data_IF_682137131541
#
_entry.id   IF_682137131541
#
_cell.length_a   1.000
_cell.length_b   1.000
_cell.length_c   1.000
_cell.angle_alpha   90.00
_cell.angle_beta   90.00
_cell.angle_gamma   90.00
#
_symmetry.space_group_name_H-M   'P 1'
#
loop_
_entity.id
_entity.type
_entity.pdbx_description
1 polymer ?
2 non-polymer ?
3 non-polymer ?
4 water ?
#
# COMPACT_ATOMS: atom_id res chain seq x y z
N UNK A 1 3.45 -4.72 -16.26
CA UNK A 1 3.00 -5.82 -17.16
C UNK A 1 4.18 -6.68 -17.57
N UNK A 2 4.13 -7.96 -17.20
CA UNK A 2 5.19 -8.90 -17.53
C UNK A 2 4.76 -9.85 -18.64
N UNK A 3 5.62 -10.05 -19.63
CA UNK A 3 5.30 -10.95 -20.73
C UNK A 3 4.34 -10.37 -21.74
N UNK A 4 4.18 -9.05 -21.73
CA UNK A 4 3.29 -8.39 -22.66
C UNK A 4 4.03 -7.70 -23.78
N UNK A 5 3.34 -6.76 -24.44
CA UNK A 5 3.91 -6.01 -25.55
C UNK A 5 3.54 -4.54 -25.41
N UNK A 6 4.27 -3.67 -26.09
CA UNK A 6 3.98 -2.24 -26.02
C UNK A 6 2.66 -1.99 -26.75
N UNK A 7 1.69 -1.41 -26.05
CA UNK A 7 0.40 -1.12 -26.66
C UNK A 7 0.57 -0.16 -27.82
N UNK A 8 -0.32 -0.26 -28.80
CA UNK A 8 -0.29 0.69 -29.90
C UNK A 8 -0.63 1.97 -29.15
N UNK A 9 0.10 3.05 -29.43
CA UNK A 9 -0.13 4.31 -28.74
C UNK A 9 -1.59 4.77 -28.73
N UNK A 10 -2.10 5.05 -27.53
CA UNK A 10 -3.46 5.52 -27.34
C UNK A 10 -4.55 4.53 -27.71
N UNK A 11 -4.22 3.25 -27.75
CA UNK A 11 -5.20 2.22 -28.06
C UNK A 11 -6.05 1.91 -26.84
N UNK A 12 -5.61 2.39 -25.67
CA UNK A 12 -6.34 2.21 -24.41
C UNK A 12 -6.56 3.62 -23.86
N UNK A 13 -7.36 4.43 -24.57
CA UNK A 13 -7.66 5.82 -24.18
C UNK A 13 -8.30 6.04 -22.80
N UNK A 14 -8.72 4.97 -22.16
CA UNK A 14 -9.33 5.07 -20.83
C UNK A 14 -8.25 4.97 -19.74
N UNK A 15 -7.10 4.39 -20.11
CA UNK A 15 -5.99 4.21 -19.19
C UNK A 15 -5.41 5.52 -18.68
N UNK A 16 -5.33 5.66 -17.36
CA UNK A 16 -4.77 6.85 -16.75
C UNK A 16 -3.63 6.44 -15.81
N UNK A 17 -2.78 7.40 -15.47
CA UNK A 17 -1.68 7.17 -14.55
C UNK A 17 -1.94 8.02 -13.31
N UNK A 18 -1.89 7.39 -12.15
CA UNK A 18 -2.09 8.11 -10.89
C UNK A 18 -0.70 8.52 -10.45
N UNK A 19 -0.51 9.81 -10.20
CA UNK A 19 0.80 10.35 -9.88
C UNK A 19 0.84 11.19 -8.60
N UNK A 20 1.88 10.96 -7.78
CA UNK A 20 2.09 11.71 -6.55
C UNK A 20 3.58 11.98 -6.39
N UNK A 21 4.20 12.41 -7.49
CA UNK A 21 5.63 12.68 -7.51
C UNK A 21 6.26 11.72 -8.50
N UNK A 22 5.52 10.65 -8.77
CA UNK A 22 5.91 9.61 -9.72
C UNK A 22 4.69 8.71 -9.93
N UNK A 23 4.75 7.85 -10.92
CA UNK A 23 3.65 6.94 -11.22
C UNK A 23 3.58 5.87 -10.13
N UNK A 24 2.40 5.65 -9.54
CA UNK A 24 2.28 4.60 -8.53
C UNK A 24 1.14 3.61 -8.76
N UNK A 25 0.17 3.99 -9.58
CA UNK A 25 -0.97 3.12 -9.89
C UNK A 25 -1.63 3.50 -11.20
N UNK A 26 -2.46 2.60 -11.71
CA UNK A 26 -3.18 2.86 -12.94
C UNK A 26 -4.62 3.17 -12.58
N UNK A 27 -5.44 3.43 -13.59
CA UNK A 27 -6.84 3.74 -13.39
C UNK A 27 -7.57 3.75 -14.72
N UNK A 28 -8.89 3.81 -14.69
CA UNK A 28 -9.69 3.80 -15.92
C UNK A 28 -10.74 4.90 -15.94
N UNK A 29 -10.68 5.76 -16.95
CA UNK A 29 -11.68 6.82 -17.07
C UNK A 29 -12.99 6.16 -17.49
N UNK A 30 -14.06 6.40 -16.74
CA UNK A 30 -15.36 5.80 -17.08
C UNK A 30 -16.37 6.82 -17.60
N UNK A 31 -16.00 8.09 -17.51
CA UNK A 31 -16.80 9.20 -18.04
C UNK A 31 -15.95 10.47 -17.89
N UNK A 32 -16.45 11.58 -18.38
CA UNK A 32 -15.67 12.82 -18.32
C UNK A 32 -15.27 13.25 -16.92
N UNK A 33 -15.98 12.78 -15.90
CA UNK A 33 -15.69 13.18 -14.53
C UNK A 33 -15.16 12.13 -13.56
N UNK A 34 -15.23 10.85 -13.91
CA UNK A 34 -14.78 9.82 -12.97
C UNK A 34 -13.79 8.78 -13.47
N UNK A 35 -12.95 8.32 -12.54
CA UNK A 35 -11.93 7.31 -12.80
C UNK A 35 -12.11 6.17 -11.82
N UNK A 36 -12.03 4.94 -12.31
CA UNK A 36 -12.15 3.76 -11.47
C UNK A 36 -10.75 3.19 -11.25
N UNK A 37 -10.42 2.96 -9.98
CA UNK A 37 -9.11 2.40 -9.64
C UNK A 37 -9.28 1.40 -8.50
N UNK A 38 -8.17 0.96 -7.92
CA UNK A 38 -8.21 0.02 -6.81
C UNK A 38 -8.16 0.79 -5.50
N UNK A 39 -8.87 0.28 -4.49
CA UNK A 39 -8.91 0.91 -3.18
C UNK A 39 -7.53 0.90 -2.52
N UNK A 40 -6.70 -0.10 -2.82
CA UNK A 40 -5.38 -0.15 -2.21
C UNK A 40 -4.45 0.91 -2.80
N UNK A 41 -4.93 1.61 -3.82
CA UNK A 41 -4.16 2.69 -4.45
C UNK A 41 -4.57 4.04 -3.85
N UNK A 42 -5.40 3.99 -2.81
CA UNK A 42 -5.90 5.20 -2.17
C UNK A 42 -4.87 6.23 -1.69
N UNK A 43 -5.26 7.49 -1.84
CA UNK A 43 -4.49 8.65 -1.42
C UNK A 43 -5.52 9.77 -1.34
N UNK A 44 -5.43 10.62 -0.31
CA UNK A 44 -6.37 11.71 -0.13
C UNK A 44 -6.46 12.61 -1.35
N UNK A 45 -5.34 12.77 -2.05
CA UNK A 45 -5.27 13.61 -3.23
C UNK A 45 -4.32 12.98 -4.23
N UNK A 46 -4.70 12.96 -5.49
CA UNK A 46 -3.85 12.36 -6.51
C UNK A 46 -3.95 13.11 -7.83
N UNK A 47 -2.88 13.02 -8.63
CA UNK A 47 -2.88 13.68 -9.93
C UNK A 47 -3.24 12.60 -10.94
N UNK A 48 -4.27 12.85 -11.73
CA UNK A 48 -4.70 11.90 -12.75
C UNK A 48 -4.13 12.33 -14.10
N UNK A 49 -3.27 11.48 -14.67
CA UNK A 49 -2.66 11.79 -15.95
C UNK A 49 -3.29 10.96 -17.07
N UNK A 50 -4.04 11.63 -17.93
CA UNK A 50 -4.72 10.99 -19.04
C UNK A 50 -4.01 11.30 -20.36
N UNK A 51 -4.33 10.54 -21.40
CA UNK A 51 -3.73 10.76 -22.71
C UNK A 51 -2.24 10.47 -22.74
N UNK A 52 -1.82 9.51 -21.93
CA UNK A 52 -0.42 9.12 -21.85
C UNK A 52 -0.07 7.84 -22.56
N UNK A 53 1.17 7.76 -23.04
CA UNK A 53 1.68 6.55 -23.66
C UNK A 53 3.04 6.34 -23.02
N UNK A 54 3.89 7.37 -23.11
CA UNK A 54 5.20 7.34 -22.48
C UNK A 54 5.07 8.33 -21.33
N UNK A 55 5.04 7.82 -20.11
CA UNK A 55 4.89 8.69 -18.94
C UNK A 55 6.15 9.48 -18.57
N UNK A 56 7.24 9.24 -19.29
CA UNK A 56 8.50 9.93 -19.03
C UNK A 56 8.79 11.02 -20.05
N UNK A 57 8.01 11.05 -21.14
CA UNK A 57 8.21 12.03 -22.20
C UNK A 57 6.92 12.80 -22.49
N UNK A 58 7.05 14.12 -22.69
CA UNK A 58 5.88 14.93 -22.98
C UNK A 58 5.56 14.74 -24.46
N UNK A 59 4.35 14.28 -24.74
CA UNK A 59 3.91 14.01 -26.11
C UNK A 59 2.90 15.04 -26.63
N UNK A 60 2.27 15.78 -25.73
CA UNK A 60 1.30 16.79 -26.14
C UNK A 60 -0.13 16.26 -26.12
N UNK A 61 -0.28 14.98 -25.83
CA UNK A 61 -1.59 14.34 -25.78
C UNK A 61 -2.11 14.26 -24.35
N UNK A 62 -1.24 14.58 -23.40
CA UNK A 62 -1.58 14.51 -21.98
C UNK A 62 -2.51 15.58 -21.43
N UNK A 63 -3.19 15.20 -20.36
CA UNK A 63 -4.07 16.07 -19.61
C UNK A 63 -3.80 15.69 -18.16
N UNK A 64 -3.30 16.63 -17.37
CA UNK A 64 -3.01 16.38 -15.97
C UNK A 64 -4.12 17.04 -15.17
N UNK A 65 -4.91 16.24 -14.46
CA UNK A 65 -6.01 16.76 -13.68
C UNK A 65 -5.98 16.23 -12.26
N UNK A 66 -6.08 17.13 -11.28
CA UNK A 66 -6.04 16.72 -9.88
C UNK A 66 -7.42 16.22 -9.47
N UNK A 67 -7.43 15.27 -8.53
CA UNK A 67 -8.68 14.72 -8.03
C UNK A 67 -9.36 15.72 -7.12
N UNK A 68 -10.67 15.58 -6.96
CA UNK A 68 -11.44 16.46 -6.08
C UNK A 68 -12.19 15.60 -5.06
N UNK A 69 -12.16 14.30 -5.28
CA UNK A 69 -12.80 13.33 -4.39
C UNK A 69 -12.15 11.97 -4.65
N UNK A 70 -11.83 11.25 -3.59
CA UNK A 70 -11.24 9.92 -3.71
C UNK A 70 -12.05 9.06 -2.75
N UNK A 71 -12.83 8.14 -3.31
CA UNK A 71 -13.72 7.30 -2.52
C UNK A 71 -13.46 5.80 -2.59
N UNK A 72 -12.93 5.24 -1.51
CA UNK A 72 -12.68 3.80 -1.42
C UNK A 72 -14.05 3.15 -1.22
N UNK A 73 -14.21 1.93 -1.72
CA UNK A 73 -15.48 1.23 -1.54
C UNK A 73 -15.69 1.10 -0.04
N UNK A 74 -16.92 1.31 0.45
CA UNK A 74 -17.18 1.21 1.89
C UNK A 74 -16.89 -0.14 2.53
N UNK A 75 -16.89 -1.22 1.74
CA UNK A 75 -16.61 -2.54 2.28
C UNK A 75 -15.20 -3.02 1.98
N UNK A 76 -14.35 -2.09 1.56
CA UNK A 76 -12.97 -2.46 1.29
C UNK A 76 -12.34 -2.96 2.58
N UNK A 77 -11.57 -4.03 2.49
CA UNK A 77 -10.89 -4.58 3.65
C UNK A 77 -9.49 -4.94 3.19
N UNK A 78 -8.50 -4.23 3.71
CA UNK A 78 -7.11 -4.42 3.33
C UNK A 78 -6.46 -5.77 3.69
N UNK A 79 -6.86 -6.35 4.82
CA UNK A 79 -6.25 -7.61 5.24
C UNK A 79 -6.31 -8.71 4.19
N UNK A 80 -7.42 -8.78 3.45
CA UNK A 80 -7.57 -9.78 2.40
C UNK A 80 -7.83 -9.12 1.04
N UNK A 81 -7.49 -7.84 0.96
CA UNK A 81 -7.66 -7.04 -0.26
C UNK A 81 -9.00 -7.28 -0.95
N UNK A 82 -10.06 -7.35 -0.15
CA UNK A 82 -11.40 -7.58 -0.67
C UNK A 82 -12.10 -6.28 -1.03
N UNK A 83 -12.93 -6.32 -2.07
CA UNK A 83 -13.64 -5.14 -2.54
C UNK A 83 -12.64 -4.03 -2.84
N UNK A 84 -11.58 -4.41 -3.55
CA UNK A 84 -10.50 -3.49 -3.90
C UNK A 84 -10.87 -2.62 -5.10
N UNK A 85 -11.81 -1.71 -4.88
CA UNK A 85 -12.24 -0.81 -5.95
C UNK A 85 -12.41 0.58 -5.38
N UNK A 86 -12.15 1.59 -6.19
CA UNK A 86 -12.20 2.98 -5.74
C UNK A 86 -12.59 3.95 -6.86
N UNK A 87 -13.28 5.02 -6.50
CA UNK A 87 -13.67 6.02 -7.47
C UNK A 87 -12.92 7.31 -7.20
N UNK A 88 -12.44 7.93 -8.27
CA UNK A 88 -11.73 9.19 -8.19
C UNK A 88 -12.48 10.19 -9.05
N UNK A 89 -12.89 11.31 -8.46
CA UNK A 89 -13.58 12.33 -9.23
C UNK A 89 -12.58 13.38 -9.65
N UNK A 90 -12.62 13.79 -10.91
CA UNK A 90 -11.70 14.80 -11.42
C UNK A 90 -12.17 16.19 -11.00
N UNK A 91 -11.24 17.06 -10.62
CA UNK A 91 -11.58 18.42 -10.20
C UNK A 91 -12.22 19.20 -11.34
N UNK A 92 -11.86 18.83 -12.56
CA UNK A 92 -12.39 19.46 -13.77
C UNK A 92 -12.62 18.32 -14.77
N UNK A 93 -13.69 18.40 -15.57
CA UNK A 93 -13.96 17.35 -16.55
C UNK A 93 -12.82 17.17 -17.56
N UNK A 94 -12.54 15.93 -17.90
CA UNK A 94 -11.49 15.64 -18.87
C UNK A 94 -12.06 15.98 -20.25
N UNK A 95 -11.21 16.45 -21.15
CA UNK A 95 -11.67 16.77 -22.50
C UNK A 95 -11.54 15.48 -23.30
N UNK A 96 -12.67 14.99 -23.80
CA UNK A 96 -12.66 13.75 -24.58
C UNK A 96 -12.17 14.05 -25.99
N UNK A 97 -11.18 13.29 -26.45
CA UNK A 97 -10.62 13.49 -27.78
C UNK A 97 -9.96 12.23 -28.31
N UNK A 98 -9.01 12.42 -29.21
CA UNK A 98 -8.30 11.31 -29.82
C UNK A 98 -7.53 10.47 -28.80
N UNK A 99 -7.06 11.12 -27.74
CA UNK A 99 -6.24 10.46 -26.72
C UNK A 99 -6.91 10.11 -25.40
N UNK A 100 -8.06 10.72 -25.15
CA UNK A 100 -8.78 10.50 -23.91
C UNK A 100 -10.22 10.11 -24.18
N UNK A 101 -10.57 8.86 -23.87
CA UNK A 101 -11.92 8.36 -24.10
C UNK A 101 -12.27 7.38 -22.98
N UNK A 102 -13.49 7.50 -22.44
CA UNK A 102 -13.93 6.62 -21.35
C UNK A 102 -14.24 5.19 -21.79
N UNK A 103 -14.08 4.26 -20.85
CA UNK A 103 -14.38 2.86 -21.11
C UNK A 103 -15.72 2.57 -20.43
N UNK A 104 -16.59 1.85 -21.12
CA UNK A 104 -17.91 1.53 -20.59
C UNK A 104 -17.88 0.46 -19.51
N UNK A 105 -18.77 0.59 -18.53
CA UNK A 105 -18.88 -0.38 -17.45
C UNK A 105 -19.62 -1.62 -17.98
N UNK A 106 -19.34 -2.80 -17.40
CA UNK A 106 -19.96 -4.06 -17.81
C UNK A 106 -21.47 -4.21 -17.66
N UNK A 107 -22.11 -4.69 -18.73
CA UNK A 107 -23.55 -4.92 -18.75
C UNK A 107 -23.88 -6.16 -17.92
N UNK A 108 -22.90 -7.06 -17.83
CA UNK A 108 -23.03 -8.29 -17.06
C UNK A 108 -21.64 -8.88 -16.87
N UNK A 109 -21.52 -9.89 -16.02
CA UNK A 109 -20.21 -10.49 -15.74
C UNK A 109 -19.68 -11.38 -16.87
N UNK A 110 -18.36 -11.37 -17.05
CA UNK A 110 -17.72 -12.18 -18.08
C UNK A 110 -17.35 -13.53 -17.49
N UNK A 111 -17.70 -14.61 -18.19
CA UNK A 111 -17.41 -15.98 -17.72
C UNK A 111 -15.97 -16.42 -17.94
N UNK A 112 -15.58 -17.49 -17.26
CA UNK A 112 -14.23 -18.04 -17.41
C UNK A 112 -14.02 -18.32 -18.88
N UNK A 113 -12.78 -18.17 -19.35
CA UNK A 113 -12.48 -18.41 -20.75
C UNK A 113 -12.48 -17.15 -21.61
N UNK A 114 -13.13 -16.10 -21.12
CA UNK A 114 -13.19 -14.84 -21.87
C UNK A 114 -11.79 -14.24 -21.97
N UNK A 115 -11.35 -13.95 -23.19
CA UNK A 115 -10.03 -13.35 -23.39
C UNK A 115 -10.17 -11.84 -23.24
N UNK A 116 -9.32 -11.25 -22.40
CA UNK A 116 -9.37 -9.82 -22.14
C UNK A 116 -8.00 -9.18 -22.33
N UNK A 117 -7.94 -7.87 -22.08
CA UNK A 117 -6.71 -7.12 -22.19
C UNK A 117 -6.47 -6.32 -20.91
N UNK A 118 -5.25 -6.36 -20.42
CA UNK A 118 -4.87 -5.63 -19.22
C UNK A 118 -3.69 -4.77 -19.65
N UNK A 119 -3.57 -3.58 -19.08
CA UNK A 119 -2.50 -2.67 -19.46
C UNK A 119 -1.99 -1.86 -18.27
N UNK A 120 -0.78 -1.31 -18.41
CA UNK A 120 -0.22 -0.51 -17.34
C UNK A 120 1.25 -0.16 -17.52
N UNK A 121 1.76 0.67 -16.62
CA UNK A 121 3.15 1.11 -16.65
C UNK A 121 3.93 0.46 -15.49
N UNK A 122 3.45 -0.67 -15.01
CA UNK A 122 4.11 -1.35 -13.91
C UNK A 122 5.37 -2.12 -14.29
N UNK A 123 5.92 -2.83 -13.32
CA UNK A 123 7.12 -3.63 -13.50
C UNK A 123 6.95 -4.66 -14.63
N UNK A 124 7.96 -4.74 -15.51
CA UNK A 124 7.91 -5.69 -16.62
C UNK A 124 8.82 -6.89 -16.38
N UNK A 125 9.64 -6.80 -15.34
CA UNK A 125 10.57 -7.88 -14.99
C UNK A 125 11.33 -8.35 -16.23
N UNK A 126 11.57 -7.43 -17.17
CA UNK A 126 12.28 -7.77 -18.40
C UNK A 126 13.15 -6.62 -18.87
N UNK A 127 14.34 -6.96 -19.37
CA UNK A 127 15.28 -5.96 -19.87
C UNK A 127 14.86 -5.51 -21.27
N UNK A 128 13.87 -6.20 -21.83
CA UNK A 128 13.38 -5.91 -23.17
C UNK A 128 12.12 -5.04 -23.18
N UNK A 129 11.22 -5.27 -22.24
CA UNK A 129 9.98 -4.51 -22.16
C UNK A 129 10.20 -3.20 -21.42
N UNK A 130 9.88 -2.08 -22.08
CA UNK A 130 10.06 -0.76 -21.47
C UNK A 130 8.80 -0.27 -20.76
N UNK A 131 8.75 -0.47 -19.44
CA UNK A 131 7.60 -0.05 -18.66
C UNK A 131 7.20 1.40 -18.78
N UNK A 132 8.09 2.25 -19.31
CA UNK A 132 7.77 3.66 -19.46
C UNK A 132 6.72 3.87 -20.54
N UNK A 133 6.63 2.90 -21.45
CA UNK A 133 5.66 2.95 -22.54
C UNK A 133 4.56 1.97 -22.18
N UNK A 134 3.30 2.43 -22.23
CA UNK A 134 2.18 1.57 -21.86
C UNK A 134 2.25 0.17 -22.45
N UNK A 135 2.23 -0.83 -21.57
CA UNK A 135 2.29 -2.23 -21.95
C UNK A 135 0.89 -2.85 -21.97
N UNK A 136 0.67 -3.78 -22.90
CA UNK A 136 -0.59 -4.48 -23.06
C UNK A 136 -0.37 -5.99 -22.97
N UNK A 137 -1.37 -6.70 -22.45
CA UNK A 137 -1.28 -8.14 -22.32
C UNK A 137 -2.66 -8.76 -22.43
N UNK A 138 -2.78 -9.79 -23.25
CA UNK A 138 -4.07 -10.48 -23.38
C UNK A 138 -4.09 -11.61 -22.38
N UNK A 139 -5.08 -11.60 -21.50
CA UNK A 139 -5.22 -12.64 -20.48
C UNK A 139 -6.64 -13.17 -20.42
N UNK A 140 -6.79 -14.49 -20.22
CA UNK A 140 -8.15 -15.05 -20.15
C UNK A 140 -8.61 -15.15 -18.70
N UNK A 141 -9.91 -15.03 -18.49
CA UNK A 141 -10.45 -15.16 -17.13
C UNK A 141 -10.39 -16.63 -16.78
N UNK A 142 -9.95 -16.93 -15.57
CA UNK A 142 -9.84 -18.31 -15.11
C UNK A 142 -11.08 -18.76 -14.36
N UNK A 143 -11.29 -20.07 -14.32
CA UNK A 143 -12.44 -20.62 -13.62
C UNK A 143 -12.26 -20.40 -12.12
N UNK A 144 -13.37 -20.39 -11.37
CA UNK A 144 -13.28 -20.21 -9.93
C UNK A 144 -12.46 -21.34 -9.34
N UNK A 145 -12.65 -22.55 -9.87
CA UNK A 145 -11.92 -23.71 -9.37
C UNK A 145 -10.40 -23.49 -9.43
N UNK A 146 -9.91 -23.02 -10.58
CA UNK A 146 -8.48 -22.77 -10.71
C UNK A 146 -8.01 -21.60 -9.85
N UNK A 147 -8.86 -20.59 -9.74
CA UNK A 147 -8.55 -19.40 -8.94
C UNK A 147 -8.41 -19.79 -7.46
N UNK A 148 -9.44 -20.42 -6.92
CA UNK A 148 -9.44 -20.84 -5.53
C UNK A 148 -8.34 -21.88 -5.27
N UNK A 149 -8.06 -22.71 -6.27
CA UNK A 149 -7.01 -23.71 -6.09
C UNK A 149 -5.66 -23.04 -5.93
N UNK A 150 -5.44 -21.94 -6.66
CA UNK A 150 -4.18 -21.21 -6.56
C UNK A 150 -4.06 -20.50 -5.22
N UNK A 151 -5.17 -19.97 -4.72
CA UNK A 151 -5.20 -19.27 -3.44
C UNK A 151 -6.36 -19.80 -2.59
N UNK A 152 -6.19 -20.98 -1.97
CA UNK A 152 -7.23 -21.59 -1.14
C UNK A 152 -7.94 -20.68 -0.12
N UNK A 153 -9.27 -20.55 -0.28
CA UNK A 153 -10.10 -19.76 0.60
C UNK A 153 -9.87 -18.26 0.58
N UNK A 154 -9.08 -17.79 -0.38
CA UNK A 154 -8.75 -16.37 -0.46
C UNK A 154 -9.49 -15.59 -1.56
N UNK A 155 -10.34 -16.28 -2.33
CA UNK A 155 -11.09 -15.63 -3.40
C UNK A 155 -12.52 -15.34 -2.94
N UNK A 156 -12.90 -14.07 -3.00
CA UNK A 156 -14.23 -13.64 -2.56
C UNK A 156 -15.15 -13.43 -3.76
N UNK A 157 -16.38 -12.98 -3.50
CA UNK A 157 -17.33 -12.73 -4.58
C UNK A 157 -16.97 -11.49 -5.39
N UNK A 158 -16.00 -10.72 -4.87
CA UNK A 158 -15.57 -9.50 -5.56
C UNK A 158 -14.27 -9.68 -6.31
N UNK A 159 -13.86 -10.94 -6.54
CA UNK A 159 -12.61 -11.21 -7.24
C UNK A 159 -12.72 -12.27 -8.32
N UNK A 160 -11.78 -12.24 -9.26
CA UNK A 160 -11.68 -13.24 -10.30
C UNK A 160 -10.21 -13.28 -10.70
N UNK A 161 -9.74 -14.45 -11.11
CA UNK A 161 -8.34 -14.59 -11.52
C UNK A 161 -8.31 -14.55 -13.03
N UNK A 162 -7.22 -14.01 -13.59
CA UNK A 162 -7.07 -13.95 -15.04
C UNK A 162 -5.59 -14.11 -15.32
N UNK A 163 -5.26 -14.77 -16.42
CA UNK A 163 -3.86 -14.97 -16.74
C UNK A 163 -3.51 -16.39 -17.16
N UNK A 164 -2.29 -16.81 -16.82
CA UNK A 164 -1.79 -18.13 -17.19
C UNK A 164 -1.15 -18.85 -16.01
N UNK A 165 -1.74 -19.98 -15.61
CA UNK A 165 -1.22 -20.75 -14.49
C UNK A 165 0.21 -21.21 -14.75
N UNK A 166 0.61 -21.19 -16.03
CA UNK A 166 1.95 -21.61 -16.42
C UNK A 166 3.01 -20.53 -16.18
N UNK A 167 2.56 -19.30 -15.90
CA UNK A 167 3.48 -18.22 -15.64
C UNK A 167 4.03 -17.52 -16.87
N UNK A 168 4.76 -16.43 -16.65
CA UNK A 168 5.35 -15.70 -17.76
C UNK A 168 4.59 -14.47 -18.24
N UNK A 169 3.27 -14.45 -18.02
CA UNK A 169 2.45 -13.31 -18.44
C UNK A 169 1.49 -12.95 -17.31
N UNK A 170 1.54 -11.71 -16.86
CA UNK A 170 0.70 -11.30 -15.74
C UNK A 170 0.87 -9.79 -15.53
N UNK A 171 0.00 -9.19 -14.73
CA UNK A 171 0.14 -7.78 -14.41
C UNK A 171 1.10 -7.77 -13.22
N UNK A 172 1.48 -6.61 -12.73
CA UNK A 172 2.43 -6.58 -11.62
C UNK A 172 2.37 -5.25 -10.86
N UNK A 173 3.27 -5.11 -9.89
CA UNK A 173 3.34 -3.89 -9.09
C UNK A 173 3.43 -2.71 -10.05
N UNK A 174 2.62 -1.68 -9.81
CA UNK A 174 2.64 -0.52 -10.69
C UNK A 174 1.47 -0.52 -11.65
N UNK A 175 0.87 -1.69 -11.87
CA UNK A 175 -0.28 -1.81 -12.77
C UNK A 175 -1.53 -1.71 -11.92
N UNK A 176 -1.37 -1.91 -10.62
CA UNK A 176 -2.48 -1.86 -9.67
C UNK A 176 -3.43 -0.71 -9.98
N UNK A 177 -4.73 -1.01 -9.92
CA UNK A 177 -5.73 0.01 -10.19
C UNK A 177 -6.08 0.11 -11.67
N UNK A 178 -5.20 -0.43 -12.51
CA UNK A 178 -5.40 -0.41 -13.95
C UNK A 178 -6.56 -1.27 -14.45
N UNK A 179 -6.89 -1.17 -15.75
CA UNK A 179 -7.98 -1.91 -16.37
C UNK A 179 -7.72 -3.30 -16.93
N UNK A 180 -8.80 -4.07 -16.97
CA UNK A 180 -8.86 -5.38 -17.56
C UNK A 180 -10.13 -5.20 -18.38
N UNK A 181 -9.97 -5.03 -19.69
CA UNK A 181 -11.10 -4.82 -20.58
C UNK A 181 -11.37 -6.09 -21.37
N UNK A 182 -12.62 -6.51 -21.41
CA UNK A 182 -13.02 -7.70 -22.16
C UNK A 182 -14.09 -7.28 -23.15
N UNK A 183 -13.80 -7.48 -24.44
CA UNK A 183 -14.73 -7.11 -25.48
C UNK A 183 -15.24 -5.68 -25.34
N UNK A 184 -14.33 -4.77 -25.03
CA UNK A 184 -14.69 -3.36 -24.94
C UNK A 184 -15.23 -2.77 -23.64
N UNK A 185 -15.52 -3.59 -22.63
CA UNK A 185 -16.02 -3.05 -21.38
C UNK A 185 -15.13 -3.42 -20.20
N UNK A 186 -15.16 -2.60 -19.15
CA UNK A 186 -14.33 -2.82 -17.97
C UNK A 186 -14.83 -3.91 -17.02
N UNK A 187 -14.19 -5.07 -17.05
CA UNK A 187 -14.57 -6.17 -16.18
C UNK A 187 -13.70 -6.26 -14.93
N UNK A 188 -12.46 -5.80 -15.02
CA UNK A 188 -11.59 -5.89 -13.86
C UNK A 188 -10.68 -4.72 -13.55
N UNK A 189 -10.17 -4.73 -12.31
CA UNK A 189 -9.24 -3.72 -11.82
C UNK A 189 -8.06 -4.51 -11.27
N UNK A 190 -6.85 -4.19 -11.72
CA UNK A 190 -5.65 -4.89 -11.24
C UNK A 190 -5.60 -4.77 -9.72
N UNK A 191 -5.60 -5.90 -9.03
CA UNK A 191 -5.62 -5.90 -7.56
C UNK A 191 -4.44 -6.56 -6.83
N UNK A 192 -4.27 -7.87 -6.99
CA UNK A 192 -3.18 -8.55 -6.29
C UNK A 192 -2.72 -9.88 -6.90
N UNK A 193 -1.79 -10.51 -6.20
CA UNK A 193 -1.25 -11.79 -6.62
C UNK A 193 0.04 -12.04 -5.88
N UNK A 194 0.45 -13.31 -5.75
CA UNK A 194 1.70 -13.62 -5.07
C UNK A 194 2.80 -13.49 -6.12
N UNK A 195 3.61 -12.45 -5.98
CA UNK A 195 4.67 -12.22 -6.94
C UNK A 195 4.08 -11.73 -8.26
N UNK A 196 4.77 -12.03 -9.36
CA UNK A 196 4.30 -11.62 -10.68
C UNK A 196 4.71 -12.64 -11.73
N UNK A 197 3.74 -13.09 -12.52
CA UNK A 197 4.00 -14.06 -13.58
C UNK A 197 4.60 -15.36 -13.06
N UNK A 198 4.39 -15.65 -11.78
CA UNK A 198 4.91 -16.86 -11.19
C UNK A 198 3.97 -18.03 -11.43
N UNK A 199 4.52 -19.21 -11.77
CA UNK A 199 3.69 -20.39 -12.02
C UNK A 199 2.77 -20.68 -10.84
N UNK A 200 1.49 -20.92 -11.14
CA UNK A 200 0.53 -21.22 -10.10
C UNK A 200 0.00 -20.01 -9.34
N UNK A 201 0.52 -18.83 -9.65
CA UNK A 201 0.09 -17.60 -8.98
C UNK A 201 -0.44 -16.58 -9.98
N UNK A 202 -1.65 -16.82 -10.50
CA UNK A 202 -2.27 -15.92 -11.47
C UNK A 202 -2.70 -14.60 -10.86
N UNK A 203 -2.92 -13.60 -11.70
CA UNK A 203 -3.34 -12.30 -11.20
C UNK A 203 -4.78 -12.33 -10.71
N UNK A 204 -5.04 -11.60 -9.63
CA UNK A 204 -6.38 -11.52 -9.09
C UNK A 204 -6.85 -10.10 -9.34
N UNK A 205 -8.09 -9.97 -9.80
CA UNK A 205 -8.64 -8.67 -10.13
C UNK A 205 -9.97 -8.40 -9.46
N UNK A 206 -10.25 -7.13 -9.20
CA UNK A 206 -11.53 -6.75 -8.60
C UNK A 206 -12.58 -6.95 -9.68
N UNK A 207 -13.64 -7.65 -9.31
CA UNK A 207 -14.73 -7.97 -10.22
C UNK A 207 -15.71 -6.81 -10.38
N UNK A 208 -15.42 -5.93 -11.34
CA UNK A 208 -16.23 -4.74 -11.59
C UNK A 208 -17.74 -4.94 -11.78
N UNK A 209 -18.13 -6.03 -12.45
CA UNK A 209 -19.54 -6.26 -12.72
C UNK A 209 -20.46 -6.32 -11.50
N UNK A 210 -19.94 -6.64 -10.31
CA UNK A 210 -20.84 -6.67 -9.16
C UNK A 210 -20.91 -5.33 -8.43
N UNK A 211 -20.14 -4.35 -8.90
CA UNK A 211 -20.12 -3.03 -8.28
C UNK A 211 -20.89 -1.95 -9.06
N UNK A 212 -21.65 -2.35 -10.06
CA UNK A 212 -22.41 -1.39 -10.87
C UNK A 212 -23.28 -0.46 -10.04
N UNK A 213 -24.09 -1.03 -9.15
CA UNK A 213 -24.96 -0.20 -8.32
C UNK A 213 -24.20 0.83 -7.51
N UNK A 214 -23.11 0.41 -6.88
CA UNK A 214 -22.30 1.35 -6.08
C UNK A 214 -21.64 2.40 -6.97
N UNK A 215 -21.12 1.96 -8.11
CA UNK A 215 -20.45 2.85 -9.05
C UNK A 215 -21.37 3.95 -9.59
N UNK A 216 -22.51 3.55 -10.14
CA UNK A 216 -23.45 4.51 -10.69
C UNK A 216 -24.04 5.39 -9.58
N UNK A 217 -24.31 4.79 -8.44
CA UNK A 217 -24.86 5.51 -7.30
C UNK A 217 -23.92 6.65 -6.89
N UNK A 218 -22.68 6.30 -6.62
CA UNK A 218 -21.66 7.25 -6.20
C UNK A 218 -21.35 8.37 -7.19
N UNK A 219 -21.24 8.00 -8.47
CA UNK A 219 -20.92 8.98 -9.50
C UNK A 219 -22.04 10.00 -9.69
N UNK A 220 -23.24 9.66 -9.24
CA UNK A 220 -24.37 10.55 -9.35
C UNK A 220 -24.40 11.46 -8.13
N UNK A 221 -23.75 11.02 -7.06
CA UNK A 221 -23.68 11.79 -5.82
C UNK A 221 -22.54 12.80 -5.87
N UNK B 1 16.85 -0.95 10.67
CA UNK B 1 16.41 -1.99 9.69
C UNK B 1 17.63 -2.76 9.19
N UNK B 2 17.70 -4.03 9.54
CA UNK B 2 18.81 -4.89 9.14
C UNK B 2 18.43 -5.78 7.95
N UNK B 3 19.28 -5.81 6.93
CA UNK B 3 19.02 -6.63 5.76
C UNK B 3 17.95 -6.08 4.82
N UNK B 4 17.68 -4.79 4.92
CA UNK B 4 16.67 -4.17 4.06
C UNK B 4 17.30 -3.43 2.88
N UNK B 5 16.58 -2.45 2.37
CA UNK B 5 17.04 -1.65 1.24
C UNK B 5 16.57 -0.21 1.43
N UNK B 6 17.23 0.74 0.77
CA UNK B 6 16.81 2.12 0.91
C UNK B 6 15.45 2.29 0.24
N UNK B 7 14.48 2.81 0.98
CA UNK B 7 13.15 3.01 0.42
C UNK B 7 13.22 4.09 -0.66
N UNK B 8 12.27 4.04 -1.59
CA UNK B 8 12.20 5.06 -2.61
C UNK B 8 11.77 6.27 -1.77
N UNK B 9 12.38 7.42 -2.00
CA UNK B 9 12.03 8.60 -1.21
C UNK B 9 10.54 8.93 -1.23
N UNK B 10 10.00 9.15 -0.04
CA UNK B 10 8.60 9.51 0.14
C UNK B 10 7.63 8.39 -0.23
N UNK B 11 8.13 7.16 -0.34
CA UNK B 11 7.28 6.02 -0.67
C UNK B 11 6.54 5.53 0.57
N UNK B 12 6.95 6.03 1.74
CA UNK B 12 6.33 5.68 3.02
C UNK B 12 6.03 7.04 3.65
N UNK B 13 5.14 7.85 3.03
CA UNK B 13 4.76 9.19 3.49
C UNK B 13 4.17 9.31 4.89
N UNK B 14 3.83 8.18 5.50
CA UNK B 14 3.27 8.17 6.85
C UNK B 14 4.39 8.09 7.88
N UNK B 15 5.56 7.64 7.44
CA UNK B 15 6.72 7.48 8.30
C UNK B 15 7.23 8.79 8.88
N UNK B 16 7.35 8.84 10.21
CA UNK B 16 7.86 10.04 10.87
C UNK B 16 9.01 9.69 11.79
N UNK B 17 9.82 10.69 12.11
CA UNK B 17 10.95 10.52 13.01
C UNK B 17 10.64 11.29 14.30
N UNK B 18 10.77 10.62 15.44
CA UNK B 18 10.53 11.29 16.72
C UNK B 18 11.91 11.79 17.15
N UNK B 19 11.99 13.09 17.42
CA UNK B 19 13.27 13.71 17.76
C UNK B 19 13.24 14.49 19.07
N UNK B 20 14.25 14.24 19.91
CA UNK B 20 14.37 14.93 21.19
C UNK B 20 15.84 15.32 21.32
N UNK B 21 16.37 15.92 20.25
CA UNK B 21 17.76 16.33 20.22
C UNK B 21 18.52 15.37 19.32
N UNK B 22 17.80 14.35 18.85
CA UNK B 22 18.34 13.30 17.99
C UNK B 22 17.18 12.35 17.69
N UNK B 23 17.32 11.55 16.64
CA UNK B 23 16.28 10.58 16.30
C UNK B 23 16.32 9.44 17.32
N UNK B 24 15.18 9.09 17.91
CA UNK B 24 15.16 7.99 18.88
C UNK B 24 14.08 6.93 18.66
N UNK B 25 13.12 7.23 17.79
CA UNK B 25 12.04 6.31 17.50
C UNK B 25 11.29 6.72 16.24
N UNK B 26 10.55 5.79 15.66
CA UNK B 26 9.79 6.09 14.48
C UNK B 26 8.35 6.28 14.90
N UNK B 27 7.48 6.54 13.92
CA UNK B 27 6.07 6.73 14.20
C UNK B 27 5.33 6.74 12.89
N UNK B 28 3.99 6.73 12.94
CA UNK B 28 3.19 6.75 11.71
C UNK B 28 2.07 7.78 11.79
N UNK B 29 2.01 8.66 10.79
CA UNK B 29 0.96 9.67 10.75
C UNK B 29 -0.33 8.92 10.37
N UNK B 30 -1.40 9.14 11.14
CA UNK B 30 -2.66 8.46 10.84
C UNK B 30 -3.79 9.41 10.41
N UNK B 31 -3.51 10.71 10.50
CA UNK B 31 -4.40 11.79 10.06
C UNK B 31 -3.61 13.08 10.23
N UNK B 32 -4.16 14.22 9.79
CA UNK B 32 -3.40 15.46 9.90
C UNK B 32 -3.02 15.90 11.31
N UNK B 33 -3.65 15.34 12.34
CA UNK B 33 -3.34 15.74 13.71
C UNK B 33 -2.75 14.68 14.63
N UNK B 34 -2.68 13.43 14.18
CA UNK B 34 -2.16 12.37 15.06
C UNK B 34 -1.15 11.39 14.48
N UNK B 35 -0.24 10.97 15.35
CA UNK B 35 0.79 9.99 15.02
C UNK B 35 0.67 8.80 15.97
N UNK B 36 0.85 7.60 15.42
CA UNK B 36 0.80 6.38 16.23
C UNK B 36 2.24 5.91 16.39
N UNK B 37 2.63 5.59 17.61
CA UNK B 37 3.98 5.09 17.87
C UNK B 37 3.93 4.06 18.99
N UNK B 38 5.10 3.71 19.53
CA UNK B 38 5.18 2.74 20.60
C UNK B 38 5.20 3.44 21.96
N UNK B 39 4.50 2.87 22.93
CA UNK B 39 4.46 3.44 24.27
C UNK B 39 5.84 3.51 24.92
N UNK B 40 6.73 2.55 24.61
CA UNK B 40 8.05 2.56 25.19
C UNK B 40 8.92 3.69 24.63
N UNK B 41 8.38 4.39 23.63
CA UNK B 41 9.07 5.52 23.02
C UNK B 41 8.61 6.81 23.70
N UNK B 42 7.80 6.66 24.75
CA UNK B 42 7.27 7.82 25.45
C UNK B 42 8.26 8.84 25.99
N UNK B 43 7.86 10.10 25.86
CA UNK B 43 8.58 11.27 26.35
C UNK B 43 7.46 12.31 26.45
N UNK B 44 7.43 13.08 27.54
CA UNK B 44 6.37 14.07 27.73
C UNK B 44 6.18 14.98 26.52
N UNK B 45 7.28 15.38 25.90
CA UNK B 45 7.24 16.22 24.72
C UNK B 45 8.22 15.71 23.67
N UNK B 46 7.80 15.71 22.41
CA UNK B 46 8.66 15.26 21.32
C UNK B 46 8.44 16.08 20.07
N UNK B 47 9.47 16.15 19.23
CA UNK B 47 9.35 16.86 17.97
C UNK B 47 9.09 15.79 16.92
N UNK B 48 8.03 15.98 16.13
CA UNK B 48 7.71 15.02 15.09
C UNK B 48 8.23 15.57 13.77
N UNK B 49 9.10 14.81 13.11
CA UNK B 49 9.67 15.23 11.84
C UNK B 49 9.06 14.39 10.72
N UNK B 50 8.21 15.04 9.92
CA UNK B 50 7.54 14.38 8.81
C UNK B 50 8.19 14.80 7.48
N UNK B 51 7.85 14.08 6.41
CA UNK B 51 8.41 14.41 5.10
C UNK B 51 9.89 14.17 4.99
N UNK B 52 10.40 13.24 5.80
CA UNK B 52 11.81 12.92 5.83
C UNK B 52 12.21 11.69 5.02
N UNK B 53 13.42 11.72 4.49
CA UNK B 53 13.97 10.56 3.81
C UNK B 53 15.33 10.40 4.43
N UNK B 54 16.17 11.43 4.30
CA UNK B 54 17.49 11.42 4.93
C UNK B 54 17.35 12.39 6.11
N UNK B 55 17.33 11.83 7.32
CA UNK B 55 17.17 12.63 8.53
C UNK B 55 18.36 13.52 8.89
N UNK B 56 19.44 13.42 8.12
CA UNK B 56 20.66 14.21 8.37
C UNK B 56 20.92 15.25 7.27
N UNK B 57 19.99 15.37 6.33
CA UNK B 57 20.11 16.32 5.24
C UNK B 57 18.79 17.05 5.02
N UNK B 58 18.86 18.38 4.93
CA UNK B 58 17.64 19.17 4.70
C UNK B 58 17.28 19.09 3.22
N UNK B 59 16.15 18.43 2.94
CA UNK B 59 15.68 18.22 1.57
C UNK B 59 14.62 19.23 1.12
N UNK B 60 13.98 19.89 2.08
CA UNK B 60 12.96 20.88 1.74
C UNK B 60 11.55 20.35 1.86
N UNK B 61 11.43 19.04 2.07
CA UNK B 61 10.13 18.37 2.19
C UNK B 61 9.72 18.19 3.65
N UNK B 62 10.63 18.50 4.57
CA UNK B 62 10.35 18.33 5.98
C UNK B 62 9.33 19.27 6.62
N UNK B 63 8.74 18.77 7.70
CA UNK B 63 7.79 19.50 8.52
C UNK B 63 8.13 19.07 9.94
N UNK B 64 8.62 20.01 10.74
CA UNK B 64 8.97 19.72 12.14
C UNK B 64 7.86 20.29 13.00
N UNK B 65 7.12 19.40 13.67
CA UNK B 65 6.00 19.82 14.50
C UNK B 65 6.08 19.25 15.91
N UNK B 66 6.04 20.13 16.91
CA UNK B 66 6.11 19.70 18.29
C UNK B 66 4.77 19.11 18.71
N UNK B 67 4.82 18.13 19.60
CA UNK B 67 3.62 17.46 20.10
C UNK B 67 2.88 18.34 21.10
N UNK B 68 1.56 18.13 21.20
CA UNK B 68 0.75 18.87 22.15
C UNK B 68 0.21 17.87 23.18
N UNK B 69 0.20 16.61 22.80
CA UNK B 69 -0.27 15.53 23.68
C UNK B 69 0.50 14.25 23.35
N UNK B 70 0.83 13.48 24.37
CA UNK B 70 1.52 12.21 24.19
C UNK B 70 0.77 11.27 25.12
N UNK B 71 0.09 10.30 24.53
CA UNK B 71 -0.74 9.36 25.28
C UNK B 71 -0.40 7.88 25.09
N UNK B 72 0.14 7.27 26.14
CA UNK B 72 0.45 5.85 26.11
C UNK B 72 -0.86 5.10 26.33
N UNK B 73 -0.94 3.86 25.85
CA UNK B 73 -2.17 3.08 26.04
C UNK B 73 -2.39 2.98 27.55
N UNK B 74 -3.66 3.05 28.00
CA UNK B 74 -3.93 2.98 29.44
C UNK B 74 -3.52 1.68 30.13
N UNK B 75 -3.32 0.62 29.37
CA UNK B 75 -2.93 -0.65 29.97
C UNK B 75 -1.50 -1.03 29.63
N UNK B 76 -0.71 -0.06 29.19
CA UNK B 76 0.69 -0.32 28.86
C UNK B 76 1.43 -0.76 30.12
N UNK B 77 2.23 -1.81 30.00
CA UNK B 77 3.03 -2.31 31.12
C UNK B 77 4.41 -2.57 30.55
N UNK B 78 5.40 -1.82 31.05
CA UNK B 78 6.77 -1.91 30.57
C UNK B 78 7.52 -3.21 30.85
N UNK B 79 7.23 -3.89 31.96
CA UNK B 79 7.97 -5.11 32.29
C UNK B 79 7.90 -6.15 31.17
N UNK B 80 6.76 -6.25 30.50
CA UNK B 80 6.61 -7.19 29.39
C UNK B 80 6.28 -6.46 28.08
N UNK B 81 6.38 -5.14 28.10
CA UNK B 81 6.12 -4.32 26.93
C UNK B 81 4.77 -4.66 26.30
N UNK B 82 3.77 -4.87 27.14
CA UNK B 82 2.43 -5.20 26.68
C UNK B 82 1.66 -3.91 26.35
N UNK B 83 0.86 -3.96 25.28
CA UNK B 83 0.08 -2.80 24.84
C UNK B 83 1.04 -1.64 24.53
N UNK B 84 2.07 -1.96 23.77
CA UNK B 84 3.10 -1.00 23.41
C UNK B 84 2.67 -0.09 22.25
N UNK B 85 1.63 0.70 22.50
CA UNK B 85 1.11 1.61 21.49
C UNK B 85 0.89 2.97 22.15
N UNK B 86 1.08 4.03 21.37
CA UNK B 86 0.96 5.39 21.87
C UNK B 86 0.47 6.37 20.82
N UNK B 87 -0.26 7.38 21.25
CA UNK B 87 -0.77 8.41 20.36
C UNK B 87 -0.08 9.73 20.66
N UNK B 88 0.32 10.42 19.60
CA UNK B 88 0.97 11.71 19.72
C UNK B 88 0.16 12.72 18.93
N UNK B 89 -0.36 13.74 19.60
CA UNK B 89 -1.12 14.75 18.88
C UNK B 89 -0.17 15.89 18.50
N UNK B 90 -0.27 16.34 17.26
CA UNK B 90 0.58 17.43 16.78
C UNK B 90 -0.01 18.77 17.25
N UNK B 91 0.86 19.68 17.66
CA UNK B 91 0.43 20.99 18.15
C UNK B 91 -0.24 21.80 17.03
N UNK B 92 0.07 21.44 15.79
CA UNK B 92 -0.50 22.11 14.62
C UNK B 92 -0.72 20.99 13.60
N UNK B 93 -1.76 21.12 12.76
CA UNK B 93 -1.99 20.07 11.78
C UNK B 93 -0.88 19.96 10.74
N UNK B 94 -0.53 18.75 10.35
CA UNK B 94 0.50 18.54 9.34
C UNK B 94 -0.13 18.82 8.00
N UNK B 95 0.65 19.37 7.07
CA UNK B 95 0.13 19.64 5.74
C UNK B 95 0.32 18.38 4.92
N UNK B 96 -0.78 17.83 4.42
CA UNK B 96 -0.71 16.63 3.61
C UNK B 96 -0.33 17.01 2.18
N UNK B 97 0.67 16.33 1.65
CA UNK B 97 1.13 16.61 0.30
C UNK B 97 1.77 15.38 -0.32
N UNK B 98 2.71 15.59 -1.24
CA UNK B 98 3.38 14.47 -1.91
C UNK B 98 4.51 13.87 -1.08
N UNK B 99 4.77 14.46 0.09
CA UNK B 99 5.82 13.97 0.98
C UNK B 99 5.26 13.50 2.31
N UNK B 100 4.05 13.94 2.62
CA UNK B 100 3.39 13.61 3.88
C UNK B 100 1.94 13.16 3.67
N UNK B 101 1.65 11.92 4.03
CA UNK B 101 0.29 11.37 3.89
C UNK B 101 0.03 10.41 5.03
N UNK B 102 -1.21 10.34 5.53
CA UNK B 102 -1.52 9.43 6.62
C UNK B 102 -1.72 8.00 6.15
N UNK B 103 -1.53 7.05 7.07
CA UNK B 103 -1.73 5.63 6.77
C UNK B 103 -2.98 5.21 7.52
N UNK B 104 -3.87 4.47 6.86
CA UNK B 104 -5.12 4.04 7.46
C UNK B 104 -4.97 2.90 8.47
N UNK B 105 -5.88 2.85 9.43
CA UNK B 105 -5.90 1.78 10.43
C UNK B 105 -6.69 0.65 9.77
N UNK B 106 -6.23 -0.61 9.91
CA UNK B 106 -6.87 -1.79 9.32
C UNK B 106 -8.26 -2.18 9.84
N UNK B 107 -9.12 -2.61 8.92
CA UNK B 107 -10.46 -3.04 9.27
C UNK B 107 -10.45 -4.37 10.01
N UNK B 108 -9.39 -5.14 9.80
CA UNK B 108 -9.23 -6.45 10.43
C UNK B 108 -7.76 -6.83 10.56
N UNK B 109 -7.52 -7.92 11.29
CA UNK B 109 -6.15 -8.42 11.52
C UNK B 109 -5.60 -9.21 10.34
N UNK B 110 -4.34 -8.99 10.01
CA UNK B 110 -3.70 -9.72 8.92
C UNK B 110 -3.29 -11.09 9.44
N UNK B 111 -3.49 -12.15 8.64
CA UNK B 111 -3.14 -13.52 9.04
C UNK B 111 -1.68 -13.88 8.85
N UNK B 112 -1.27 -14.99 9.48
CA UNK B 112 0.09 -15.48 9.36
C UNK B 112 0.39 -15.70 7.89
N UNK B 113 1.60 -15.35 7.47
CA UNK B 113 1.97 -15.53 6.08
C UNK B 113 1.88 -14.24 5.27
N UNK B 114 1.09 -13.28 5.74
CA UNK B 114 0.95 -12.01 5.04
C UNK B 114 2.30 -11.31 4.94
N UNK B 115 2.70 -10.93 3.73
CA UNK B 115 3.96 -10.22 3.57
C UNK B 115 3.68 -8.75 3.79
N UNK B 116 4.49 -8.11 4.63
CA UNK B 116 4.30 -6.69 4.92
C UNK B 116 5.60 -5.93 4.75
N UNK B 117 5.55 -4.63 5.02
CA UNK B 117 6.72 -3.78 4.91
C UNK B 117 6.97 -3.07 6.24
N UNK B 118 8.23 -3.05 6.67
CA UNK B 118 8.62 -2.35 7.90
C UNK B 118 9.69 -1.34 7.47
N UNK B 119 9.69 -0.17 8.09
CA UNK B 119 10.66 0.85 7.73
C UNK B 119 11.16 1.63 8.95
N UNK B 120 12.26 2.35 8.77
CA UNK B 120 12.80 3.12 9.88
C UNK B 120 14.25 3.54 9.68
N UNK B 121 14.76 4.38 10.58
CA UNK B 121 16.13 4.86 10.52
C UNK B 121 16.98 4.21 11.61
N UNK B 122 16.54 3.04 12.08
CA UNK B 122 17.26 2.35 13.13
C UNK B 122 18.57 1.73 12.65
N UNK B 123 19.25 1.04 13.55
CA UNK B 123 20.51 0.39 13.24
C UNK B 123 20.37 -0.59 12.09
N UNK B 124 21.35 -0.58 11.19
CA UNK B 124 21.35 -1.46 10.01
C UNK B 124 22.37 -2.59 10.13
N UNK B 125 23.25 -2.50 11.12
CA UNK B 125 24.28 -3.52 11.30
C UNK B 125 24.97 -3.85 9.98
N UNK B 126 25.22 -2.80 9.18
CA UNK B 126 25.86 -2.96 7.88
C UNK B 126 26.68 -1.74 7.48
N UNK B 127 27.80 -1.99 6.80
CA UNK B 127 28.68 -0.92 6.33
C UNK B 127 28.13 -0.32 5.04
N UNK B 128 27.16 -1.02 4.46
CA UNK B 128 26.55 -0.58 3.20
C UNK B 128 25.24 0.18 3.40
N UNK B 129 24.35 -0.36 4.22
CA UNK B 129 23.06 0.28 4.50
C UNK B 129 23.20 1.53 5.35
N UNK B 130 22.95 2.69 4.74
CA UNK B 130 23.05 3.97 5.43
C UNK B 130 21.76 4.24 6.20
N UNK B 131 21.79 4.01 7.51
CA UNK B 131 20.62 4.25 8.34
C UNK B 131 20.04 5.64 8.32
N UNK B 132 20.79 6.62 7.83
CA UNK B 132 20.27 7.99 7.80
C UNK B 132 19.24 8.17 6.67
N UNK B 133 19.21 7.23 5.74
CA UNK B 133 18.27 7.24 4.64
C UNK B 133 17.23 6.17 4.97
N UNK B 134 15.96 6.56 5.03
CA UNK B 134 14.89 5.63 5.38
C UNK B 134 15.06 4.25 4.74
N UNK B 135 15.10 3.21 5.57
CA UNK B 135 15.27 1.85 5.09
C UNK B 135 13.94 1.08 5.08
N UNK B 136 13.80 0.19 4.10
CA UNK B 136 12.61 -0.63 3.94
C UNK B 136 12.98 -2.11 3.96
N UNK B 137 12.05 -2.94 4.44
CA UNK B 137 12.26 -4.37 4.52
C UNK B 137 10.93 -5.12 4.47
N UNK B 138 10.87 -6.16 3.64
CA UNK B 138 9.64 -6.94 3.53
C UNK B 138 9.74 -8.05 4.57
N UNK B 139 8.69 -8.20 5.38
CA UNK B 139 8.68 -9.23 6.41
C UNK B 139 7.32 -9.90 6.49
N UNK B 140 7.32 -11.23 6.62
CA UNK B 140 6.04 -11.93 6.71
C UNK B 140 5.62 -12.08 8.16
N UNK B 141 4.32 -12.09 8.40
CA UNK B 141 3.79 -12.26 9.74
C UNK B 141 3.96 -13.72 10.10
N UNK B 142 4.56 -13.99 11.25
CA UNK B 142 4.80 -15.36 11.67
C UNK B 142 3.58 -15.91 12.41
N UNK B 143 3.51 -17.24 12.50
CA UNK B 143 2.40 -17.90 13.16
C UNK B 143 2.38 -17.67 14.65
N UNK B 144 1.18 -17.79 15.24
CA UNK B 144 1.00 -17.63 16.67
C UNK B 144 1.91 -18.64 17.39
N UNK B 145 1.96 -19.85 16.85
CA UNK B 145 2.80 -20.90 17.42
C UNK B 145 4.30 -20.57 17.39
N UNK B 146 4.80 -20.14 16.24
CA UNK B 146 6.23 -19.82 16.15
C UNK B 146 6.60 -18.61 17.00
N UNK B 147 5.70 -17.64 17.09
CA UNK B 147 5.95 -16.44 17.89
C UNK B 147 6.13 -16.83 19.35
N UNK B 148 5.18 -17.60 19.86
CA UNK B 148 5.22 -18.05 21.25
C UNK B 148 6.39 -18.99 21.53
N UNK B 149 6.72 -19.83 20.55
CA UNK B 149 7.83 -20.75 20.74
C UNK B 149 9.16 -20.03 20.83
N UNK B 150 9.30 -18.94 20.07
CA UNK B 150 10.54 -18.17 20.05
C UNK B 150 10.78 -17.45 21.37
N UNK B 151 9.72 -16.92 21.96
CA UNK B 151 9.79 -16.17 23.22
C UNK B 151 8.75 -16.73 24.19
N UNK B 152 9.04 -17.88 24.82
CA UNK B 152 8.12 -18.52 25.77
C UNK B 152 7.51 -17.61 26.83
N UNK B 153 6.19 -17.55 26.86
CA UNK B 153 5.47 -16.73 27.83
C UNK B 153 5.59 -15.23 27.73
N UNK B 154 6.20 -14.73 26.65
CA UNK B 154 6.39 -13.30 26.50
C UNK B 154 5.48 -12.63 25.47
N UNK B 155 4.69 -13.43 24.75
CA UNK B 155 3.82 -12.90 23.73
C UNK B 155 2.38 -12.79 24.23
N UNK B 156 1.82 -11.59 24.13
CA UNK B 156 0.45 -11.33 24.56
C UNK B 156 -0.43 -11.09 23.35
N UNK B 157 -1.73 -10.87 23.60
CA UNK B 157 -2.67 -10.62 22.52
C UNK B 157 -2.31 -9.38 21.72
N UNK B 158 -1.68 -8.41 22.39
CA UNK B 158 -1.31 -7.15 21.76
C UNK B 158 -0.03 -7.24 20.95
N UNK B 159 0.47 -8.45 20.74
CA UNK B 159 1.71 -8.66 19.99
C UNK B 159 1.62 -9.71 18.89
N UNK B 160 2.47 -9.55 17.87
CA UNK B 160 2.57 -10.54 16.81
C UNK B 160 4.03 -10.50 16.35
N UNK B 161 4.54 -11.64 15.89
CA UNK B 161 5.91 -11.71 15.41
C UNK B 161 5.90 -11.65 13.89
N UNK B 162 6.95 -11.08 13.32
CA UNK B 162 7.06 -10.99 11.87
C UNK B 162 8.55 -10.99 11.54
N UNK B 163 8.89 -11.56 10.40
CA UNK B 163 10.29 -11.60 10.02
C UNK B 163 10.71 -12.98 9.56
N UNK B 164 11.97 -13.31 9.81
CA UNK B 164 12.54 -14.59 9.40
C UNK B 164 13.27 -15.24 10.57
N UNK B 165 12.82 -16.45 10.93
CA UNK B 165 13.41 -17.17 12.04
C UNK B 165 14.86 -17.59 11.80
N UNK B 166 15.27 -17.65 10.55
CA UNK B 166 16.65 -18.03 10.25
C UNK B 166 17.60 -16.87 10.54
N UNK B 167 17.04 -15.67 10.68
CA UNK B 167 17.85 -14.49 10.97
C UNK B 167 18.29 -13.74 9.73
N UNK B 168 18.94 -12.59 9.93
CA UNK B 168 19.44 -11.80 8.82
C UNK B 168 18.63 -10.59 8.40
N UNK B 169 17.32 -10.64 8.60
CA UNK B 169 16.42 -9.54 8.24
C UNK B 169 15.50 -9.25 9.42
N UNK B 170 15.49 -8.02 9.89
CA UNK B 170 14.68 -7.67 11.06
C UNK B 170 14.77 -6.17 11.31
N UNK B 171 13.85 -5.66 12.14
CA UNK B 171 13.89 -4.25 12.51
C UNK B 171 14.88 -4.23 13.68
N UNK B 172 15.24 -3.04 14.16
CA UNK B 172 16.22 -2.97 15.25
C UNK B 172 16.03 -1.70 16.07
N UNK B 173 16.92 -1.46 17.03
CA UNK B 173 16.82 -0.27 17.86
C UNK B 173 16.83 0.96 16.96
N UNK B 174 15.93 1.89 17.21
CA UNK B 174 15.84 3.08 16.39
C UNK B 174 14.64 3.00 15.48
N UNK B 175 14.23 1.79 15.14
CA UNK B 175 13.07 1.58 14.29
C UNK B 175 11.82 1.58 15.17
N UNK B 176 12.04 1.32 16.46
CA UNK B 176 10.97 1.28 17.46
C UNK B 176 9.93 2.37 17.26
N UNK B 177 8.65 1.97 17.34
CA UNK B 177 7.57 2.92 17.18
C UNK B 177 7.15 3.09 15.73
N UNK B 178 8.02 2.62 14.84
CA UNK B 178 7.77 2.71 13.42
C UNK B 178 6.68 1.80 12.91
N UNK B 179 6.32 1.94 11.62
CA UNK B 179 5.27 1.14 11.00
C UNK B 179 5.59 -0.23 10.40
N UNK B 180 4.56 -1.06 10.38
CA UNK B 180 4.59 -2.35 9.72
C UNK B 180 3.30 -2.22 8.93
N UNK B 181 3.43 -2.06 7.62
CA UNK B 181 2.28 -1.90 6.75
C UNK B 181 2.03 -3.19 5.97
N UNK B 182 0.77 -3.63 5.95
CA UNK B 182 0.40 -4.83 5.22
C UNK B 182 -0.77 -4.44 4.31
N UNK B 183 -0.58 -4.65 3.02
CA UNK B 183 -1.57 -4.31 2.02
C UNK B 183 -2.01 -2.86 2.13
N UNK B 184 -1.05 -1.99 2.43
CA UNK B 184 -1.33 -0.56 2.52
C UNK B 184 -1.82 0.01 3.83
N UNK B 185 -2.16 -0.83 4.81
CA UNK B 185 -2.64 -0.28 6.09
C UNK B 185 -1.76 -0.69 7.28
N UNK B 186 -1.86 0.09 8.36
CA UNK B 186 -1.03 -0.14 9.54
C UNK B 186 -1.42 -1.31 10.44
N UNK B 187 -0.73 -2.43 10.30
CA UNK B 187 -1.00 -3.61 11.13
C UNK B 187 -0.07 -3.68 12.33
N UNK B 188 1.11 -3.09 12.24
CA UNK B 188 2.02 -3.16 13.37
C UNK B 188 2.83 -1.94 13.72
N UNK B 189 3.38 -1.97 14.92
CA UNK B 189 4.25 -0.91 15.44
C UNK B 189 5.49 -1.61 15.96
N UNK B 190 6.66 -1.20 15.47
CA UNK B 190 7.92 -1.81 15.89
C UNK B 190 8.01 -1.73 17.42
N UNK B 191 8.10 -2.88 18.06
CA UNK B 191 8.16 -2.92 19.51
C UNK B 191 9.44 -3.47 20.12
N UNK B 192 9.69 -4.77 20.00
CA UNK B 192 10.90 -5.35 20.59
C UNK B 192 11.40 -6.65 19.97
N UNK B 193 12.44 -7.18 20.59
CA UNK B 193 13.06 -8.43 20.16
C UNK B 193 14.39 -8.60 20.85
N UNK B 194 14.92 -9.83 20.83
CA UNK B 194 16.21 -10.10 21.45
C UNK B 194 17.26 -9.84 20.39
N UNK B 195 18.09 -8.83 20.62
CA UNK B 195 19.10 -8.49 19.63
C UNK B 195 18.38 -8.07 18.38
N UNK B 196 19.03 -8.25 17.23
CA UNK B 196 18.42 -7.88 15.95
C UNK B 196 18.86 -8.88 14.88
N UNK B 197 17.90 -9.36 14.11
CA UNK B 197 18.17 -10.30 13.03
C UNK B 197 18.86 -11.59 13.48
N UNK B 198 18.77 -11.89 14.77
CA UNK B 198 19.38 -13.11 15.30
C UNK B 198 18.49 -14.31 15.01
N UNK B 199 19.11 -15.47 14.72
CA UNK B 199 18.32 -16.67 14.44
C UNK B 199 17.44 -17.04 15.62
N UNK B 200 16.18 -17.38 15.35
CA UNK B 200 15.27 -17.76 16.41
C UNK B 200 14.72 -16.62 17.24
N UNK B 201 15.12 -15.39 16.93
CA UNK B 201 14.64 -14.22 17.67
C UNK B 201 14.00 -13.21 16.70
N UNK B 202 12.78 -13.51 16.24
CA UNK B 202 12.09 -12.63 15.30
C UNK B 202 11.68 -11.30 15.93
N UNK B 203 11.25 -10.37 15.10
CA UNK B 203 10.83 -9.07 15.60
C UNK B 203 9.43 -9.18 16.17
N UNK B 204 9.16 -8.46 17.25
CA UNK B 204 7.84 -8.47 17.85
C UNK B 204 7.24 -7.08 17.64
N UNK B 205 5.98 -7.05 17.24
CA UNK B 205 5.32 -5.79 16.96
C UNK B 205 3.98 -5.67 17.70
N UNK B 206 3.58 -4.44 17.98
CA UNK B 206 2.31 -4.21 18.64
C UNK B 206 1.23 -4.46 17.59
N UNK B 207 0.21 -5.22 17.98
CA UNK B 207 -0.89 -5.59 17.08
C UNK B 207 -1.95 -4.50 16.99
N UNK B 208 -1.77 -3.61 16.03
CA UNK B 208 -2.68 -2.48 15.84
C UNK B 208 -4.16 -2.83 15.65
N UNK B 209 -4.44 -3.91 14.93
CA UNK B 209 -5.81 -4.33 14.65
C UNK B 209 -6.72 -4.60 15.84
N UNK B 210 -6.18 -4.66 17.05
CA UNK B 210 -7.04 -4.86 18.21
C UNK B 210 -7.12 -3.60 19.05
N UNK B 211 -6.50 -2.52 18.55
CA UNK B 211 -6.48 -1.23 19.25
C UNK B 211 -7.30 -0.17 18.49
N UNK B 212 -7.98 -0.59 17.42
CA UNK B 212 -8.77 0.32 16.61
C UNK B 212 -9.70 1.23 17.40
N UNK B 213 -10.53 0.61 18.25
CA UNK B 213 -11.48 1.37 19.04
C UNK B 213 -10.79 2.38 19.96
N UNK B 214 -9.75 1.94 20.66
CA UNK B 214 -9.03 2.85 21.55
C UNK B 214 -8.42 4.00 20.75
N UNK B 215 -7.84 3.67 19.60
CA UNK B 215 -7.21 4.69 18.76
C UNK B 215 -8.19 5.75 18.26
N UNK B 216 -9.28 5.31 17.62
CA UNK B 216 -10.25 6.26 17.08
C UNK B 216 -10.97 7.03 18.19
N UNK B 217 -11.33 6.35 19.26
CA UNK B 217 -12.02 7.01 20.38
C UNK B 217 -11.15 8.08 21.00
N UNK B 218 -9.88 7.74 21.24
CA UNK B 218 -8.94 8.68 21.85
C UNK B 218 -8.66 9.89 20.96
N UNK B 219 -8.55 9.66 19.65
CA UNK B 219 -8.28 10.76 18.73
C UNK B 219 -9.44 11.75 18.64
N UNK B 220 -10.63 11.30 19.05
CA UNK B 220 -11.82 12.15 19.02
C UNK B 220 -11.88 13.01 20.29
N UNK B 221 -11.22 12.54 21.34
CA UNK B 221 -11.19 13.25 22.62
C UNK B 221 -10.29 14.48 22.56
X LIG C 1 3.82 11.36 -21.92
X LIG D 1 -0.22 -8.36 -9.18
X LIG D 1 -0.89 -7.18 -9.64
X LIG D 1 -0.85 -6.00 -8.66
X LIG D 1 -0.21 -6.09 -7.43
X LIG D 1 0.51 -7.38 -6.99
X LIG D 1 0.45 -8.43 -7.93
X LIG D 1 -0.20 -9.56 -10.08
X LIG D 1 -0.80 -9.54 -11.23
X LIG D 1 0.45 -10.71 -9.68
X LIG E 1 15.77 15.53 5.67
X LIG F 1 13.87 -5.03 17.67
X LIG F 1 12.93 -3.99 17.39
X LIG F 1 13.01 -2.78 18.36
X LIG F 1 13.92 -2.75 19.41
X LIG F 1 14.91 -3.91 19.66
X LIG F 1 14.80 -4.98 18.75
X LIG F 1 13.88 -6.24 16.79
X LIG F 1 13.04 -6.34 15.78
X LIG F 1 14.78 -7.27 17.02
#
# INVERSE_FOLDING_TARGET
IVGGYECKAYSQPHQVSLNSGYHFCGGSLVNENWVVSAAHCYKSRVAVRLGEHNIKVTEGSEQFISSSRVIRHPNYSSYNIDNDIMLIKLSKPATLNTYVQPVALPSSCAPAGTMCTVSGWGNTMSSTADGDKLQCLNIPILSYSDCNNSYPGMITNAMFCAGYLEGGKDSCQGDSGGPVVCNGELQGVVSWGYGCAEPGNPGVYAKVCIFNDWLTSTMATY
IVGGYECKAYSQPHQVSLNSGYHFCGGSLVNENWVVSAAHCYKSRVAVRLGEHNIKVTEGSEQFISSSRVIRHPNYSSYNIDNDIMLIKLSKPATLNTYVQPVALPSSCAPAGTMCTVSGWGNTMSSTADGDKLQCLNIPILSYSDCNNSYPGMITNAMFCAGYLEGGKDSCQGDSGGPVVCNGELQGVVSWGYGCAEPGNPGVYAKVCIFNDWLTSTMATY
CA CA
BEN C1 C2 C3 C4 C5 C6 C N1 N2
CA CA
BEN C1 C2 C3 C4 C5 C6 C N1 N2
#
